data_IF_244890622291
#
_entry.id   IF_244890622291
#
_cell.length_a   1.000
_cell.length_b   1.000
_cell.length_c   1.000
_cell.angle_alpha   90.00
_cell.angle_beta   90.00
_cell.angle_gamma   90.00
#
_symmetry.space_group_name_H-M   'P 1'
#
loop_
_entity.id
_entity.type
_entity.pdbx_description
1 polymer ?
#
# COMPACT_ATOMS: atom_id res chain seq x y z
N UNK A 1 21.58 30.39 -29.30
CA UNK A 1 20.38 30.66 -29.34
C UNK A 1 19.34 29.46 -29.17
N UNK A 2 18.99 29.05 -27.75
CA UNK A 2 18.45 28.17 -27.24
C UNK A 2 17.24 28.04 -26.57
N UNK A 3 15.96 27.81 -27.22
CA UNK A 3 15.18 27.75 -26.20
C UNK A 3 14.82 27.28 -25.13
N UNK A 4 14.61 27.26 -24.23
CA UNK A 4 14.18 26.82 -22.69
C UNK A 4 12.50 26.45 -23.03
N UNK A 5 12.49 25.25 -22.99
CA UNK A 5 11.09 25.27 -22.53
C UNK A 5 10.49 24.18 -21.27
N UNK A 6 10.28 25.02 -20.39
CA UNK A 6 9.96 24.65 -19.26
C UNK A 6 8.50 25.37 -18.92
N UNK A 7 7.68 24.78 -18.38
CA UNK A 7 5.95 24.37 -18.40
C UNK A 7 5.22 23.47 -17.78
N UNK A 8 5.31 22.49 -17.78
CA UNK A 8 4.28 21.51 -17.59
C UNK A 8 4.62 20.60 -16.61
N UNK A 9 5.03 20.95 -15.31
CA UNK A 9 4.95 19.78 -14.36
C UNK A 9 4.74 19.43 -12.92
N UNK A 10 4.10 20.63 -12.65
CA UNK A 10 3.63 21.19 -11.03
C UNK A 10 2.26 20.83 -10.39
N UNK A 11 1.07 20.83 -11.42
CA UNK A 11 -0.17 20.99 -10.76
C UNK A 11 -0.58 19.00 -11.30
N UNK A 12 0.67 18.07 -11.54
CA UNK A 12 -0.19 16.55 -11.37
C UNK A 12 0.37 16.02 -9.64
N UNK A 13 1.27 16.47 -9.19
CA UNK A 13 1.33 16.16 -8.07
C UNK A 13 0.86 16.84 -6.78
N UNK A 14 -0.11 17.52 -6.80
CA UNK A 14 -0.99 17.99 -5.81
C UNK A 14 -2.48 17.19 -5.99
N UNK A 15 -2.62 16.99 -7.01
CA UNK A 15 -4.08 16.08 -7.21
C UNK A 15 -3.67 14.24 -6.69
N UNK A 16 -2.51 13.74 -6.85
CA UNK A 16 -2.21 12.61 -6.46
C UNK A 16 -2.11 12.71 -4.72
N UNK A 17 -1.62 13.99 -4.36
CA UNK A 17 -1.55 13.94 -3.04
C UNK A 17 -2.66 14.08 -1.97
N UNK A 18 -3.74 14.91 -2.59
CA UNK A 18 -5.36 14.93 -2.08
C UNK A 18 -5.87 13.40 -1.80
N UNK A 19 -5.88 12.75 -2.89
CA UNK A 19 -6.22 11.27 -3.16
C UNK A 19 -5.96 10.36 -1.92
N UNK A 20 -4.35 10.57 -1.08
CA UNK A 20 -3.87 9.75 -0.08
C UNK A 20 -4.55 9.82 1.26
N UNK A 21 -4.65 11.60 1.58
CA UNK A 21 -5.05 12.01 3.33
C UNK A 21 -6.21 11.52 3.15
N UNK A 22 -7.19 10.83 1.87
CA UNK A 22 -8.48 10.67 2.41
C UNK A 22 -9.12 9.31 2.47
N UNK A 23 -7.15 8.67 2.09
CA UNK A 23 -7.57 7.10 2.02
C UNK A 23 -6.85 6.82 3.48
N UNK A 24 -6.10 7.56 4.35
CA UNK A 24 -5.96 7.02 5.53
C UNK A 24 -6.70 7.67 6.82
N UNK A 25 -7.76 8.92 6.49
CA UNK A 25 -8.84 9.08 7.21
C UNK A 25 -9.85 7.73 7.51
N UNK A 26 -10.12 7.27 6.85
CA UNK A 26 -10.89 6.00 7.08
C UNK A 26 -10.85 4.43 8.19
N UNK A 27 -10.31 5.02 9.07
CA UNK A 27 -10.06 4.44 10.45
C UNK A 27 -11.09 3.99 10.39
N UNK A 28 -11.35 2.58 10.64
CA UNK A 28 -12.64 2.02 11.09
C UNK A 28 -12.99 2.77 12.59
N UNK A 29 -14.44 3.32 12.16
CA UNK A 29 -14.91 3.31 13.85
C UNK A 29 -15.48 2.47 14.15
N UNK A 30 -14.77 2.10 15.21
CA UNK A 30 -14.59 0.91 16.19
C UNK A 30 -16.35 1.13 16.77
N UNK A 31 -16.88 2.00 16.83
CA UNK A 31 -18.01 2.66 17.32
C UNK A 31 -19.80 2.22 16.53
N UNK A 32 -19.26 1.48 15.76
CA UNK A 32 -20.21 0.88 14.44
C UNK A 32 -20.62 -0.07 15.22
N UNK A 33 -22.16 0.10 15.57
CA UNK A 33 -22.66 -0.87 16.97
C UNK A 33 -22.67 -2.24 15.91
N UNK A 34 -22.58 -3.23 17.02
CA UNK A 34 -22.19 -4.85 16.54
C UNK A 34 -24.12 -5.12 15.78
N UNK A 35 -23.47 -5.10 14.61
CA UNK A 35 -25.19 -5.55 13.92
C UNK A 35 -25.17 -4.67 12.65
N UNK A 36 -25.15 -3.28 12.63
CA UNK A 36 -25.40 -2.51 11.85
C UNK A 36 -24.66 -2.83 10.33
N UNK A 37 -25.36 -2.43 9.33
CA UNK A 37 -24.71 -2.83 8.15
C UNK A 37 -23.84 -1.76 8.08
N UNK A 38 -22.39 -1.62 7.35
CA UNK A 38 -21.86 -0.95 6.98
C UNK A 38 -23.03 -0.15 6.02
N UNK A 39 -22.00 1.58 6.22
CA UNK A 39 -22.40 2.10 4.91
C UNK A 39 -21.69 1.72 3.63
N UNK A 40 -22.86 2.02 2.25
CA UNK A 40 -22.46 1.81 1.34
C UNK A 40 -21.02 2.25 0.42
N UNK A 41 -20.70 2.99 0.51
CA UNK A 41 -19.69 3.74 0.24
C UNK A 41 -18.20 3.21 1.18
N UNK A 42 -18.23 3.29 2.28
CA UNK A 42 -17.48 2.19 3.17
C UNK A 42 -16.99 1.14 2.47
N UNK A 43 -18.09 0.42 2.04
CA UNK A 43 -18.06 -1.02 1.12
C UNK A 43 -17.47 -1.22 -0.18
N UNK A 44 -17.85 0.12 -0.86
CA UNK A 44 -16.96 0.13 -2.02
C UNK A 44 -15.59 0.28 -2.00
N UNK A 45 -15.58 1.42 -1.25
CA UNK A 45 -13.90 1.67 -0.64
C UNK A 45 -12.99 0.40 -0.40
N UNK A 46 -13.72 -0.14 1.02
CA UNK A 46 -13.07 -1.90 1.17
C UNK A 46 -13.38 -2.93 0.01
N UNK A 47 -13.88 -2.66 -0.60
CA UNK A 47 -14.03 -3.90 -2.20
C UNK A 47 -12.77 -3.15 -3.03
N UNK A 48 -12.64 -1.91 -3.44
CA UNK A 48 -11.58 -1.19 -4.24
C UNK A 48 -9.92 -1.50 -3.51
N UNK A 49 -10.08 -1.56 -2.22
CA UNK A 49 -8.99 -2.16 -1.59
C UNK A 49 -8.45 -3.35 -2.12
N UNK A 50 -9.18 -4.18 -1.54
CA UNK A 50 -9.18 -5.59 -2.21
C UNK A 50 -9.00 -5.47 -3.38
N UNK A 51 -9.44 -5.54 -3.99
CA UNK A 51 -8.94 -5.41 -6.23
C UNK A 51 -8.08 -4.62 -6.06
N UNK A 52 -7.36 -3.39 -5.38
CA UNK A 52 -5.93 -3.10 -5.99
C UNK A 52 -5.07 -4.12 -5.46
N UNK A 53 -5.07 -4.57 -4.02
CA UNK A 53 -4.38 -5.96 -3.57
C UNK A 53 -4.37 -7.27 -4.18
N UNK A 54 -5.05 -7.41 -5.16
CA UNK A 54 -5.20 -8.34 -5.92
C UNK A 54 -4.85 -8.07 -7.65
N UNK A 55 -4.41 -7.05 -8.02
CA UNK A 55 -4.35 -6.57 -8.90
C UNK A 55 -2.32 -6.16 -8.91
N UNK A 56 -2.21 -6.16 -7.91
CA UNK A 56 -0.91 -5.81 -7.24
C UNK A 56 -0.20 -7.37 -7.22
N UNK A 57 -0.88 -8.18 -6.75
CA UNK A 57 -0.82 -9.49 -6.64
C UNK A 57 -0.24 -10.02 -8.19
N UNK A 58 -1.40 -10.10 -8.96
CA UNK A 58 -1.26 -10.73 -10.29
C UNK A 58 -0.19 -9.73 -10.85
N UNK A 59 0.32 -8.57 -10.96
CA UNK A 59 1.05 -8.11 -11.75
C UNK A 59 2.76 -8.44 -11.40
N UNK A 60 3.01 -8.68 -10.11
CA UNK A 60 4.43 -8.87 -9.83
C UNK A 60 5.01 -9.94 -10.00
N UNK A 61 4.49 -11.15 -10.93
CA UNK A 61 5.05 -11.87 -11.33
C UNK A 61 5.13 -11.75 -12.55
N UNK A 62 4.92 -10.43 -13.66
CA UNK A 62 5.62 -10.22 -14.46
C UNK A 62 6.73 -9.24 -14.55
N UNK A 63 6.52 -8.55 -13.29
CA UNK A 63 7.70 -8.17 -13.13
C UNK A 63 9.13 -9.24 -13.20
N UNK A 64 9.14 -10.07 -12.38
CA UNK A 64 10.08 -10.91 -12.01
C UNK A 64 10.34 -11.90 -13.48
N UNK A 65 9.08 -12.34 -14.17
CA UNK A 65 9.74 -12.81 -15.49
C UNK A 65 10.28 -11.55 -16.44
N UNK A 66 9.91 -10.07 -16.27
CA UNK A 66 10.98 -9.26 -17.10
C UNK A 66 12.29 -9.19 -16.65
N UNK A 67 12.93 -9.95 -15.65
CA UNK A 67 13.89 -9.35 -14.71
C UNK A 67 13.75 -8.03 -14.26
N UNK A 68 12.69 -7.14 -14.39
CA UNK A 68 12.73 -5.97 -13.56
C UNK A 68 13.02 -5.71 -11.98
N UNK A 69 12.81 -7.18 -11.60
CA UNK A 69 12.82 -6.82 -9.83
C UNK A 69 11.64 -7.86 -9.43
N UNK A 70 11.26 -7.78 -7.97
CA UNK A 70 10.23 -8.63 -7.55
C UNK A 70 11.02 -10.00 -7.60
N UNK A 71 12.27 -10.57 -7.04
CA UNK A 71 12.74 -11.33 -6.85
C UNK A 71 12.17 -12.32 -6.01
N UNK A 72 10.97 -11.89 -5.53
CA UNK A 72 9.89 -12.93 -4.52
C UNK A 72 8.48 -12.69 -4.59
N UNK A 73 8.07 -13.25 -4.68
CA UNK A 73 6.64 -12.87 -4.44
C UNK A 73 5.86 -14.06 -3.68
N UNK A 74 5.06 -13.50 -2.89
CA UNK A 74 4.36 -14.06 -1.67
C UNK A 74 2.75 -13.66 -2.38
N UNK A 75 1.76 -14.59 -2.95
CA UNK A 75 0.60 -13.78 -3.26
C UNK A 75 -0.11 -13.58 -1.41
N UNK A 76 -1.03 -12.35 -1.58
CA UNK A 76 -1.81 -12.29 -0.71
C UNK A 76 -3.27 -12.98 -0.70
N UNK A 77 -3.65 -13.42 -1.81
CA UNK A 77 -4.66 -14.10 -2.60
C UNK A 77 -4.96 -15.31 -1.33
N UNK A 78 -6.72 -15.46 -1.30
CA UNK A 78 -7.22 -15.81 0.00
C UNK A 78 -7.38 -15.85 1.63
N UNK A 79 -6.42 -14.28 1.73
CA UNK A 79 -5.87 -14.06 2.72
C UNK A 79 -6.99 -12.54 2.61
N UNK A 80 -7.56 -11.95 1.52
CA UNK A 80 -8.15 -10.95 1.43
C UNK A 80 -9.05 -10.00 2.47
N UNK A 81 -9.90 -11.19 3.23
CA UNK A 81 -10.78 -10.43 4.07
C UNK A 81 -10.20 -10.08 5.16
N UNK A 82 -9.50 -11.11 5.99
CA UNK A 82 -8.53 -11.00 7.44
C UNK A 82 -7.49 -9.74 6.80
N UNK A 83 -7.01 -9.88 6.08
CA UNK A 83 -6.17 -8.99 5.93
C UNK A 83 -6.46 -7.33 5.52
N UNK A 84 -7.80 -6.92 5.42
CA UNK A 84 -8.39 -5.90 5.57
C UNK A 84 -8.78 -5.38 6.46
N UNK A 85 -9.15 -6.65 6.91
CA UNK A 85 -9.91 -5.96 8.52
C UNK A 85 -8.58 -5.44 9.40
N UNK A 86 -7.52 -6.46 9.21
CA UNK A 86 -6.36 -6.18 10.10
C UNK A 86 -5.71 -4.91 9.51
N UNK A 87 -5.35 -4.23 8.59
CA UNK A 87 -5.05 -2.93 7.81
C UNK A 87 -6.10 -1.80 8.58
N UNK A 88 -7.05 -1.98 7.92
CA UNK A 88 -8.21 -1.32 8.52
C UNK A 88 -8.20 -0.88 10.07
N UNK A 89 -7.82 -1.82 11.28
CA UNK A 89 -8.15 -1.43 12.60
C UNK A 89 -6.56 -1.13 13.11
N UNK A 90 -5.71 -1.04 12.25
CA UNK A 90 -4.53 -0.30 12.47
C UNK A 90 -4.63 1.15 12.34
N UNK A 91 -4.34 1.59 13.73
CA UNK A 91 -3.96 3.38 14.09
C UNK A 91 -2.66 3.96 13.83
N UNK A 92 -2.64 4.86 12.09
CA UNK A 92 -1.00 5.05 11.74
C UNK A 92 -0.95 6.27 13.21
N UNK A 93 0.43 6.08 13.23
CA UNK A 93 1.48 6.92 15.12
C UNK A 93 0.80 6.41 15.59
N UNK A 94 -0.31 5.37 16.13
CA UNK A 94 -0.50 5.15 17.12
C UNK A 94 -0.80 3.02 17.79
N UNK A 95 -0.84 2.58 16.99
CA UNK A 95 -0.01 1.47 16.79
C UNK A 95 1.43 1.03 15.97
N UNK A 96 1.47 0.04 15.91
CA UNK A 96 2.99 -0.58 15.71
C UNK A 96 2.52 -1.73 14.52
N UNK A 97 2.87 -1.82 13.56
CA UNK A 97 2.67 -2.80 12.66
C UNK A 97 3.97 -3.69 12.13
N UNK A 98 3.88 -4.97 12.41
CA UNK A 98 5.10 -5.91 12.09
C UNK A 98 4.67 -6.54 10.91
N UNK A 99 4.61 -6.26 9.66
CA UNK A 99 4.34 -7.27 8.93
C UNK A 99 4.54 -8.48 8.30
N UNK A 100 4.28 -9.41 7.64
CA UNK A 100 5.49 -10.60 7.04
C UNK A 100 4.99 -10.02 5.72
N UNK A 101 5.77 -10.92 4.92
CA UNK A 101 5.66 -10.62 3.58
C UNK A 101 4.68 -11.14 2.31
N UNK A 102 4.08 -11.55 3.44
CA UNK A 102 2.41 -12.17 2.90
C UNK A 102 1.28 -11.04 3.13
N UNK A 103 1.68 -9.74 3.60
CA UNK A 103 0.85 -9.04 4.21
C UNK A 103 0.52 -7.85 3.35
N UNK A 104 0.74 -7.92 2.39
CA UNK A 104 0.68 -6.73 1.33
C UNK A 104 -0.48 -6.03 1.26
N UNK A 105 -2.00 -6.72 1.23
CA UNK A 105 -3.36 -6.14 1.56
C UNK A 105 -3.34 -5.42 2.58
N UNK A 106 -2.94 -5.94 4.07
CA UNK A 106 -2.95 -5.35 5.32
C UNK A 106 -2.08 -3.91 5.11
N UNK A 107 -0.85 -3.99 4.67
CA UNK A 107 0.08 -2.78 4.21
C UNK A 107 -0.97 -1.94 3.60
N UNK A 108 -1.42 -2.18 2.34
CA UNK A 108 -2.30 -1.32 1.78
C UNK A 108 -3.09 -1.07 2.58
N UNK A 109 -4.14 -1.40 3.31
CA UNK A 109 -5.17 -0.64 3.97
C UNK A 109 -4.72 0.12 5.37
N UNK A 110 -3.65 -0.35 5.93
CA UNK A 110 -3.01 0.60 6.71
C UNK A 110 -2.80 1.57 6.26
N UNK A 111 -2.16 2.08 5.30
CA UNK A 111 -1.74 3.40 4.09
C UNK A 111 -0.49 3.32 3.52
N UNK A 112 -0.01 2.08 3.21
CA UNK A 112 1.15 2.34 2.00
C UNK A 112 0.30 2.40 0.80
N UNK A 113 0.79 3.13 0.17
CA UNK A 113 0.24 3.52 -1.47
C UNK A 113 0.35 2.17 -2.32
N UNK A 114 -0.39 1.71 -3.45
CA UNK A 114 0.32 0.78 -4.62
C UNK A 114 1.43 1.66 -5.43
N UNK A 115 1.79 2.67 -5.30
CA UNK A 115 3.70 2.88 -5.82
C UNK A 115 4.38 2.35 -4.93
N UNK A 116 4.81 2.64 -3.52
CA UNK A 116 4.89 2.31 -2.47
C UNK A 116 5.40 0.44 -2.74
N UNK A 117 4.36 0.13 -2.96
CA UNK A 117 4.35 -1.31 -2.83
C UNK A 117 5.23 -1.89 -3.90
N UNK A 118 4.94 -1.13 -5.40
CA UNK A 118 5.92 -1.04 -6.27
C UNK A 118 7.07 -0.83 -6.32
N UNK A 119 6.93 0.28 -5.91
CA UNK A 119 8.63 0.58 -5.48
C UNK A 119 9.58 -0.49 -4.20
N UNK A 120 8.91 -1.05 -3.75
CA UNK A 120 9.71 -2.02 -3.14
C UNK A 120 9.97 -3.45 -3.84
N UNK A 121 8.35 -3.79 -4.48
CA UNK A 121 8.86 -4.64 -5.33
C UNK A 121 10.06 -4.50 -6.31
N UNK A 122 10.26 -3.40 -6.99
CA UNK A 122 11.67 -3.71 -8.10
C UNK A 122 12.49 -2.61 -7.14
N UNK A 123 12.54 -3.05 -6.12
CA UNK A 123 14.34 -2.40 -5.20
C UNK A 123 14.83 -1.10 -6.13
N UNK A 124 13.82 0.20 -5.68
CA UNK A 124 14.02 1.41 -6.22
C UNK A 124 14.50 1.86 -5.02
N UNK A 125 15.38 2.73 -5.01
CA UNK A 125 16.25 3.77 -4.34
C UNK A 125 15.01 5.11 -3.71
N UNK A 126 13.54 4.72 -4.33
CA UNK A 126 12.77 5.68 -3.40
C UNK A 126 11.69 4.86 -2.64
N UNK A 127 11.94 3.62 -2.41
CA UNK A 127 11.38 2.55 -1.69
C UNK A 127 11.44 3.34 -0.36
N UNK A 128 10.48 3.75 0.35
CA UNK A 128 10.00 4.23 1.70
C UNK A 128 10.33 2.89 2.77
N UNK A 129 10.78 1.56 2.46
CA UNK A 129 10.59 0.43 3.49
C UNK A 129 12.29 0.14 3.85
N UNK A 130 13.16 0.98 2.67
CA UNK A 130 14.48 0.46 3.07
C UNK A 130 15.67 1.36 1.67
N UNK A 131 14.53 1.96 0.67
CA UNK A 131 15.70 2.90 -0.81
C UNK A 131 16.06 1.47 -1.26
N UNK A 132 15.05 0.13 -1.69
CA UNK A 132 15.57 -0.70 -2.31
C UNK A 132 16.83 -1.52 -1.83
N UNK A 133 17.06 -1.56 -0.87
CA UNK A 133 17.92 -2.34 -0.03
C UNK A 133 17.12 -3.83 0.63
N UNK A 134 15.85 -3.73 0.99
CA UNK A 134 15.24 -4.95 1.38
C UNK A 134 15.07 -5.78 -0.23
N UNK A 135 14.51 -6.57 0.40
CA UNK A 135 13.83 -8.01 -0.51
C UNK A 135 12.30 -7.46 -0.76
N UNK A 136 11.61 -7.64 -1.95
CA UNK A 136 10.67 -7.36 -2.49
C UNK A 136 9.83 -8.31 -1.49
N UNK A 137 8.71 -7.57 -1.14
CA UNK A 137 7.10 -7.85 -0.14
C UNK A 137 7.79 -7.10 1.47
N UNK A 138 9.07 -6.85 1.48
CA UNK A 138 9.75 -6.60 3.19
C UNK A 138 9.22 -5.28 3.15
N UNK A 139 7.56 -4.76 3.18
CA UNK A 139 7.24 -3.69 3.53
C UNK A 139 7.76 -2.71 4.75
N UNK A 140 7.95 -1.60 5.07
CA UNK A 140 8.17 -0.51 6.01
C UNK A 140 7.69 0.73 5.56
N UNK A 141 6.96 1.32 6.42
CA UNK A 141 6.83 2.83 6.71
C UNK A 141 6.83 3.70 8.03
N UNK A 142 7.83 3.43 8.08
CA UNK A 142 8.00 3.95 9.51
C UNK A 142 7.47 5.47 10.19
N UNK A 143 7.58 6.15 9.12
CA UNK A 143 6.27 7.24 9.35
C UNK A 143 5.05 7.29 10.05
N UNK A 144 4.29 5.96 9.80
CA UNK A 144 3.11 6.07 10.29
C UNK A 144 3.41 4.21 11.25
N UNK A 145 4.48 4.42 11.65
CA UNK A 145 4.90 2.65 12.38
C UNK A 145 4.63 1.40 12.31
N UNK A 146 4.74 1.61 10.72
CA UNK A 146 5.27 0.15 9.94
C UNK A 146 6.55 -0.53 9.86
N UNK A 147 6.95 -1.37 10.50
CA UNK A 147 8.02 -1.85 10.69
C UNK A 147 8.55 -3.03 9.90
N UNK A 148 9.52 -3.14 8.87
CA UNK A 148 10.02 -4.55 8.98
C UNK A 148 10.54 -5.56 9.32
N UNK A 149 9.77 -6.81 9.32
CA UNK A 149 9.92 -7.71 10.28
C UNK A 149 11.43 -8.17 9.00
N UNK A 150 12.48 -8.72 9.47
CA UNK A 150 13.59 -9.33 8.74
C UNK A 150 13.47 -10.84 8.82
N UNK A 151 13.23 -11.45 7.88
CA UNK A 151 13.23 -13.11 7.82
C UNK A 151 14.34 -13.55 7.65
#
# INVERSE_FOLDING_TARGET
MVKNRTGTSMKNATEATMGHAAFVDAAVDLATPAGAAPDPERLRQWYRTMHMGRILDDKAPNYLKQAIGWSYHAPCAGHDGIQLALGLSFRARKDYLFPYYRDMLTCLAAGLTPLEIILNGISKDTDVAGGGRHMSNHFAKPEIHIQNVSS
#
